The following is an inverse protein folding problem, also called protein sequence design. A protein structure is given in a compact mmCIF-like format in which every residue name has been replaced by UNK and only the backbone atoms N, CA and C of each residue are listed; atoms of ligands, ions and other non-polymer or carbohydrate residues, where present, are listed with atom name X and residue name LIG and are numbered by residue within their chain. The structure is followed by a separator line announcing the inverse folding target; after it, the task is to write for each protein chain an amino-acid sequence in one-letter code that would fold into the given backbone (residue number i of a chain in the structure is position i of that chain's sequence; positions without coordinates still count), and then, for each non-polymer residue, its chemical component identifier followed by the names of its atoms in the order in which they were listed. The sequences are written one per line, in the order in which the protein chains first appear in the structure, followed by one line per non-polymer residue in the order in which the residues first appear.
data_IF_284789346837
#
_entry.id   IF_284789346837
#
_cell.length_a   1.000
_cell.length_b   1.000
_cell.length_c   1.000
_cell.angle_alpha   90.00
_cell.angle_beta   90.00
_cell.angle_gamma   90.00
#
_symmetry.space_group_name_H-M   'P 1'
#
loop_
_entity.id
_entity.type
_entity.pdbx_description
1 polymer ?
#
# COMPACT_ATOMS: atom_id res chain seq x y z
N UNK A 1 -25.80 -10.64 -0.61
CA UNK A 1 -25.41 -10.95 -2.31
C UNK A 1 -23.65 -11.29 -1.47
N UNK A 2 -23.88 -13.06 -1.49
CA UNK A 2 -22.31 -13.77 -1.43
C UNK A 2 -21.91 -12.90 -2.90
N UNK A 3 -20.99 -12.22 -2.24
CA UNK A 3 -19.59 -11.70 -3.20
C UNK A 3 -18.74 -13.57 -3.35
N UNK A 4 -18.76 -13.96 -4.70
CA UNK A 4 -17.92 -15.09 -4.75
C UNK A 4 -16.17 -14.03 -4.58
N UNK A 5 -15.36 -15.43 -4.27
CA UNK A 5 -14.24 -14.76 -4.34
C UNK A 5 -13.96 -14.64 -5.19
N UNK A 6 -12.69 -13.15 -5.49
CA UNK A 6 -12.59 -12.49 -6.95
C UNK A 6 -11.65 -13.86 -7.72
N UNK A 7 -11.09 -14.25 -7.09
CA UNK A 7 -10.22 -15.70 -7.28
C UNK A 7 -10.98 -17.61 -7.09
N UNK A 8 -10.73 -18.12 -7.65
CA UNK A 8 -11.55 -19.35 -7.73
C UNK A 8 -11.44 -20.12 -8.62
N UNK A 9 -11.37 -21.73 -8.40
CA UNK A 9 -11.32 -22.55 -9.47
C UNK A 9 -12.91 -22.90 -9.73
N UNK A 10 -12.70 -23.32 -11.58
CA UNK A 10 -13.14 -23.65 -11.93
C UNK A 10 -13.15 -24.66 -13.01
N UNK A 11 -13.46 -26.04 -13.11
CA UNK A 11 -12.73 -27.19 -13.72
C UNK A 11 -11.35 -27.26 -13.46
N UNK A 12 -10.53 -27.26 -12.71
CA UNK A 12 -9.48 -27.35 -12.03
C UNK A 12 -8.40 -26.32 -12.58
N UNK A 13 -9.30 -24.96 -12.94
CA UNK A 13 -8.29 -24.41 -13.92
C UNK A 13 -8.93 -22.70 -12.82
N UNK A 14 -7.83 -21.94 -12.45
CA UNK A 14 -7.98 -20.70 -11.40
C UNK A 14 -8.40 -19.22 -12.71
N UNK A 15 -9.48 -18.62 -11.89
CA UNK A 15 -9.93 -17.51 -12.77
C UNK A 15 -10.10 -16.59 -11.83
N UNK A 16 -9.56 -15.20 -12.61
CA UNK A 16 -10.05 -14.05 -11.98
C UNK A 16 -11.15 -13.69 -12.63
N UNK A 17 -12.16 -13.52 -12.01
CA UNK A 17 -13.86 -12.89 -12.43
C UNK A 17 -14.35 -14.29 -13.05
N UNK A 18 -14.46 -13.66 -14.69
CA UNK A 18 -14.36 -14.76 -15.36
C UNK A 18 -13.37 -15.19 -16.30
N UNK A 19 -12.08 -14.74 -16.00
CA UNK A 19 -10.99 -14.72 -17.02
C UNK A 19 -10.39 -15.97 -16.51
N UNK A 20 -9.65 -16.94 -17.34
CA UNK A 20 -8.79 -17.66 -17.30
C UNK A 20 -7.22 -17.51 -16.55
N UNK A 21 -6.80 -17.49 -16.02
CA UNK A 21 -5.61 -16.95 -15.43
C UNK A 21 -4.40 -17.07 -16.11
N UNK A 22 -4.14 -18.42 -17.33
CA UNK A 22 -3.69 -18.99 -18.15
C UNK A 22 -3.70 -18.22 -19.28
N UNK A 23 -5.00 -17.88 -19.92
CA UNK A 23 -5.04 -16.99 -20.94
C UNK A 23 -4.22 -15.31 -20.65
N UNK A 24 -4.55 -14.99 -19.03
CA UNK A 24 -3.75 -13.88 -18.53
C UNK A 24 -1.81 -13.86 -19.09
N UNK A 25 -1.29 -14.88 -18.83
CA UNK A 25 -0.15 -15.12 -19.04
C UNK A 25 0.12 -15.98 -20.16
N UNK A 26 -0.61 -16.31 -21.00
CA UNK A 26 -0.29 -16.14 -22.65
C UNK A 26 -0.71 -14.65 -23.32
N UNK A 27 -1.26 -14.08 -22.87
CA UNK A 27 -1.25 -12.63 -23.32
C UNK A 27 0.15 -11.29 -23.04
N UNK A 28 -0.13 -11.51 -21.77
CA UNK A 28 0.80 -10.65 -20.86
C UNK A 28 2.18 -11.31 -20.71
N UNK A 29 2.39 -12.33 -20.54
CA UNK A 29 3.30 -12.91 -20.12
C UNK A 29 3.86 -13.19 -18.76
N UNK A 30 4.61 -13.62 -18.04
CA UNK A 30 4.97 -13.89 -16.15
C UNK A 30 6.43 -13.23 -16.96
N UNK A 31 6.31 -12.62 -15.19
CA UNK A 31 5.68 -11.96 -13.97
C UNK A 31 4.78 -11.42 -14.67
N UNK A 32 3.30 -11.11 -14.03
CA UNK A 32 2.16 -10.27 -14.44
C UNK A 32 1.72 -10.37 -12.89
N UNK A 33 1.15 -9.27 -12.91
CA UNK A 33 0.36 -8.78 -11.68
C UNK A 33 -1.01 -8.58 -12.23
N UNK A 34 -2.08 -9.76 -11.72
CA UNK A 34 -3.37 -9.22 -12.00
C UNK A 34 -4.47 -8.92 -10.91
N UNK A 35 -5.19 -7.59 -11.29
CA UNK A 35 -6.37 -7.16 -9.92
C UNK A 35 -7.84 -7.52 -10.67
N UNK A 36 -8.39 -7.81 -9.89
CA UNK A 36 -9.77 -7.68 -9.99
C UNK A 36 -10.21 -6.68 -9.80
N UNK A 37 -11.05 -5.84 -10.58
CA UNK A 37 -11.62 -4.45 -10.56
C UNK A 37 -13.35 -4.92 -9.39
N UNK A 38 -13.85 -5.47 -9.46
CA UNK A 38 -15.17 -6.15 -8.81
C UNK A 38 -14.70 -6.43 -7.39
N UNK A 39 -13.45 -7.11 -6.76
CA UNK A 39 -13.67 -7.06 -5.62
C UNK A 39 -12.72 -5.47 -5.03
N UNK A 40 -12.13 -4.47 -5.74
CA UNK A 40 -11.33 -3.43 -5.10
C UNK A 40 -12.56 -2.50 -4.84
N UNK A 41 -13.88 -2.40 -5.72
CA UNK A 41 -15.09 -1.80 -5.73
C UNK A 41 -16.10 -2.51 -4.27
N UNK A 42 -16.27 -3.68 -4.52
CA UNK A 42 -16.47 -4.42 -3.06
C UNK A 42 -15.62 -4.16 -2.06
N UNK A 43 -14.13 -4.03 -1.76
CA UNK A 43 -14.08 -3.91 -0.37
C UNK A 43 -13.75 -2.35 -0.23
N UNK A 44 -14.19 -1.27 -1.42
CA UNK A 44 -13.88 0.06 -0.71
C UNK A 44 -15.71 0.06 -0.72
N UNK A 45 -16.67 -0.46 -0.90
CA UNK A 45 -17.86 -0.44 -0.69
C UNK A 45 -18.48 -0.74 0.76
N UNK A 46 -17.68 -1.98 1.58
CA UNK A 46 -17.85 -2.53 2.60
C UNK A 46 -17.60 -1.25 3.43
N UNK A 47 -16.04 -0.61 3.45
CA UNK A 47 -16.12 0.78 4.36
C UNK A 47 -16.77 1.66 4.35
N UNK A 48 -17.47 2.28 2.87
CA UNK A 48 -18.17 3.33 2.94
C UNK A 48 -19.55 3.17 3.18
N UNK A 49 -20.15 1.96 2.76
CA UNK A 49 -21.68 1.66 3.17
C UNK A 49 -21.24 1.62 4.92
N UNK A 50 -20.72 1.13 5.39
CA UNK A 50 -20.57 0.69 7.02
C UNK A 50 -20.37 1.63 7.87
N UNK A 51 -20.06 3.55 7.34
CA UNK A 51 -20.56 4.73 7.97
C UNK A 51 -21.79 4.94 7.51
N UNK A 52 -22.63 4.44 6.63
CA UNK A 52 -24.03 5.11 6.20
C UNK A 52 -24.74 5.74 7.96
N UNK A 53 -25.23 6.92 7.22
CA UNK A 53 -25.89 8.29 8.20
C UNK A 53 -24.85 8.79 9.10
N UNK A 54 -23.50 8.91 9.05
CA UNK A 54 -22.26 9.39 9.85
C UNK A 54 -21.08 10.17 8.29
N UNK A 55 -21.26 11.15 8.69
CA UNK A 55 -20.25 12.53 8.05
C UNK A 55 -18.55 11.70 7.81
N UNK A 56 -18.10 11.28 6.51
CA UNK A 56 -17.00 10.69 6.70
C UNK A 56 -16.12 10.19 5.54
N UNK A 57 -15.21 10.30 5.34
CA UNK A 57 -14.30 10.24 4.38
C UNK A 57 -13.04 9.11 4.20
N UNK A 58 -13.43 7.87 3.62
CA UNK A 58 -12.53 6.44 3.08
C UNK A 58 -11.32 7.04 2.33
N UNK A 59 -10.19 7.26 2.79
CA UNK A 59 -8.80 7.53 2.47
C UNK A 59 -7.82 6.68 2.05
N UNK A 60 -7.79 6.35 0.53
CA UNK A 60 -6.95 5.24 0.02
C UNK A 60 -5.37 5.80 0.35
N UNK A 61 -5.18 4.80 1.06
CA UNK A 61 -3.56 4.86 1.04
C UNK A 61 -2.60 4.64 0.25
N UNK A 62 -2.68 5.43 -0.98
CA UNK A 62 -1.73 5.44 -2.06
C UNK A 62 -0.59 4.22 -1.92
N UNK A 63 0.23 4.56 -1.23
CA UNK A 63 1.24 3.89 -0.82
C UNK A 63 1.53 2.25 -0.63
N UNK A 64 0.10 1.69 -0.65
CA UNK A 64 -0.45 0.61 -0.99
C UNK A 64 0.00 0.28 -2.23
N UNK A 65 -0.88 0.94 -3.67
CA UNK A 65 -1.06 0.40 -4.66
C UNK A 65 -1.47 1.69 -5.52
N UNK A 66 -0.17 1.98 -6.48
CA UNK A 66 -0.08 3.33 -6.79
C UNK A 66 -0.48 3.51 -8.49
N UNK A 67 -0.85 2.48 -8.59
CA UNK A 67 -1.48 2.05 -10.30
C UNK A 67 -2.24 3.10 -10.21
N UNK A 68 -2.11 4.11 -11.39
CA UNK A 68 -3.02 5.11 -11.94
C UNK A 68 -4.37 4.63 -12.55
N UNK A 69 -4.86 3.48 -12.79
CA UNK A 69 -6.09 3.06 -12.95
C UNK A 69 -6.65 2.50 -11.67
N UNK A 70 -6.08 1.87 -10.51
CA UNK A 70 -6.44 1.97 -9.39
C UNK A 70 -6.93 2.79 -8.66
N UNK A 71 -6.27 3.69 -8.90
CA UNK A 71 -6.29 5.77 -8.29
C UNK A 71 -8.02 6.22 -8.81
N UNK A 72 -7.92 6.27 -10.22
CA UNK A 72 -8.62 5.74 -11.21
C UNK A 72 -9.91 5.86 -10.74
N UNK A 73 -9.84 4.20 -10.28
CA UNK A 73 -11.21 3.49 -10.00
C UNK A 73 -11.89 4.38 -8.77
N UNK A 74 -10.99 4.24 -7.49
CA UNK A 74 -10.90 5.17 -5.99
C UNK A 74 -11.79 6.23 -6.03
N UNK A 75 -11.06 6.95 -7.34
CA UNK A 75 -11.62 8.52 -7.65
C UNK A 75 -12.90 8.80 -7.53
N UNK A 76 -13.38 7.65 -8.73
CA UNK A 76 -15.20 7.57 -9.64
C UNK A 76 -15.75 6.90 -8.22
N UNK A 77 -14.73 6.08 -7.38
CA UNK A 77 -15.63 5.49 -6.42
C UNK A 77 -16.70 6.82 -5.33
N UNK A 78 -15.65 8.27 -5.56
CA UNK A 78 -15.90 8.66 -4.26
C UNK A 78 -14.86 8.98 -3.18
N UNK A 79 -14.08 8.03 -3.34
CA UNK A 79 -12.61 7.93 -2.03
C UNK A 79 -11.79 9.35 -2.01
N UNK A 80 -11.61 9.40 -0.77
CA UNK A 80 -9.84 10.41 -0.09
C UNK A 80 -9.01 9.75 -0.94
N UNK A 81 -7.64 10.48 -0.28
CA UNK A 81 -6.67 9.54 -0.71
C UNK A 81 -5.45 9.73 0.36
N UNK A 82 -4.98 8.82 1.09
CA UNK A 82 -3.73 9.43 1.85
C UNK A 82 -2.35 9.36 0.78
N UNK A 83 -1.35 10.48 0.99
CA UNK A 83 -0.62 10.47 0.00
C UNK A 83 0.88 10.30 1.24
N UNK A 84 2.32 10.27 0.66
CA UNK A 84 3.06 10.50 1.93
C UNK A 84 4.16 11.02 0.64
N UNK A 85 4.23 11.65 -0.81
CA UNK A 85 5.09 11.69 -1.26
C UNK A 85 4.46 13.14 -2.40
N UNK A 86 5.59 13.79 -3.11
CA UNK A 86 4.74 14.69 -4.33
C UNK A 86 4.39 14.27 -5.13
N UNK A 87 4.79 12.90 -5.15
CA UNK A 87 4.98 11.28 -6.28
C UNK A 87 3.35 10.86 -6.29
N UNK A 88 3.16 11.03 -5.28
CA UNK A 88 1.79 10.33 -5.21
C UNK A 88 1.00 11.35 -5.18
N UNK A 89 0.98 12.88 -4.81
CA UNK A 89 -0.12 13.88 -5.47
C UNK A 89 0.20 13.52 -6.83
N UNK A 90 1.07 14.04 -7.58
CA UNK A 90 0.61 13.84 -9.29
C UNK A 90 -0.06 12.76 -9.40
N UNK A 91 0.37 11.34 -8.91
CA UNK A 91 -0.59 10.01 -9.47
C UNK A 91 -1.93 10.47 -9.21
N UNK A 92 -2.41 10.71 -8.43
CA UNK A 92 -3.74 11.10 -7.68
C UNK A 92 -4.27 11.99 -8.55
N UNK A 93 -3.66 13.19 -8.61
CA UNK A 93 -4.18 14.27 -9.41
C UNK A 93 -4.53 13.95 -10.95
N UNK A 94 -3.60 13.24 -11.77
CA UNK A 94 -3.46 12.55 -12.51
C UNK A 94 -4.47 11.49 -13.20
N UNK A 95 -4.50 10.96 -12.11
CA UNK A 95 -5.90 9.90 -11.97
C UNK A 95 -7.03 10.41 -11.65
N UNK A 96 -7.53 12.24 -11.51
CA UNK A 96 -8.76 12.31 -11.65
C UNK A 96 -9.19 12.66 -10.04
N UNK A 97 -8.27 12.34 -9.24
CA UNK A 97 -8.74 12.67 -7.66
C UNK A 97 -9.06 13.90 -7.23
N UNK A 98 -10.02 13.95 -6.03
CA UNK A 98 -10.05 15.34 -5.82
C UNK A 98 -9.05 15.85 -4.99
N UNK A 99 -8.81 17.16 -5.06
CA UNK A 99 -7.78 17.46 -3.85
C UNK A 99 -7.83 17.72 -2.61
N UNK A 100 -9.66 18.42 -2.78
CA UNK A 100 -10.19 18.46 -1.66
C UNK A 100 -10.19 17.46 -0.69
N UNK A 101 -10.12 15.64 -0.98
CA UNK A 101 -10.45 14.61 -0.26
C UNK A 101 -8.45 14.11 -0.43
N UNK A 102 -7.72 14.84 -0.34
CA UNK A 102 -6.46 14.34 0.02
C UNK A 102 -5.68 15.24 1.46
N UNK A 103 -5.56 13.96 2.12
CA UNK A 103 -4.66 14.08 3.11
C UNK A 103 -2.90 13.78 2.92
N UNK A 104 -2.10 14.62 3.09
CA UNK A 104 -0.90 14.40 3.05
C UNK A 104 0.52 14.19 4.91
N UNK A 105 0.31 12.85 4.66
CA UNK A 105 1.00 11.63 5.68
C UNK A 105 2.46 12.09 5.41
N UNK A 106 3.45 11.64 6.35
CA UNK A 106 5.29 11.16 6.55
C UNK A 106 5.63 12.14 6.53
N UNK A 107 6.76 11.80 7.39
CA UNK A 107 7.63 12.84 8.13
C UNK A 107 8.71 13.08 7.78
N UNK A 108 8.93 13.44 6.04
CA UNK A 108 9.62 13.60 5.22
C UNK A 108 9.06 14.85 4.24
N UNK A 109 8.05 15.69 4.55
CA UNK A 109 7.61 16.59 3.43
C UNK A 109 8.55 17.52 3.17
N UNK A 110 8.90 17.86 1.89
CA UNK A 110 10.12 18.47 1.56
C UNK A 110 9.41 19.80 1.20
N UNK A 111 9.77 21.44 1.18
CA UNK A 111 9.18 22.93 1.06
C UNK A 111 8.43 22.56 -0.50
N UNK A 112 9.20 21.69 -1.63
CA UNK A 112 8.97 22.15 -2.52
C UNK A 112 7.52 20.76 -3.01
N UNK A 113 7.44 19.81 -2.78
CA UNK A 113 5.89 19.04 -2.28
C UNK A 113 4.94 19.93 -1.56
N UNK A 114 5.27 20.61 -0.04
CA UNK A 114 4.52 21.31 0.73
C UNK A 114 3.38 22.47 -0.22
N UNK A 115 4.23 22.75 -1.06
CA UNK A 115 4.21 23.90 -2.06
C UNK A 115 3.12 23.39 -3.50
N UNK A 116 3.37 22.46 -3.45
CA UNK A 116 2.02 21.64 -5.14
C UNK A 116 1.18 21.27 -4.23
N UNK A 117 1.31 20.97 -2.83
CA UNK A 117 0.17 20.21 -2.16
C UNK A 117 -0.70 21.56 -1.73
N UNK A 118 -0.40 22.62 -1.26
CA UNK A 118 -1.17 24.06 -1.03
C UNK A 118 -1.65 24.73 -2.78
N UNK A 119 -0.61 24.38 -3.54
CA UNK A 119 -1.33 25.24 -4.99
C UNK A 119 -2.73 23.75 -5.59
N UNK A 120 -2.80 23.13 -5.04
CA UNK A 120 -3.53 21.77 -5.52
C UNK A 120 -4.61 21.79 -4.34
N UNK A 121 -4.60 22.62 -3.32
CA UNK A 121 -5.66 22.78 -2.36
C UNK A 121 -6.20 21.63 -2.28
N UNK A 122 -5.15 21.08 -1.43
CA UNK A 122 -5.71 19.33 -0.75
C UNK A 122 -6.39 19.34 0.22
N UNK A 123 -7.06 18.63 1.36
CA UNK A 123 -7.84 18.51 2.50
C UNK A 123 -6.96 19.55 3.60
N UNK A 124 -6.05 18.30 4.22
CA UNK A 124 -5.12 18.83 5.21
C UNK A 124 -3.57 18.27 4.78
N UNK A 125 -2.63 18.84 5.53
CA UNK A 125 -1.29 18.46 5.92
C UNK A 125 -1.25 17.55 7.14
N UNK A 126 -1.30 16.11 7.36
CA UNK A 126 -1.27 15.35 8.72
C UNK A 126 0.62 15.71 8.92
N UNK A 127 0.77 16.16 10.03
CA UNK A 127 1.97 16.96 10.47
C UNK A 127 2.37 16.50 11.66
N UNK A 128 3.93 15.73 11.38
CA UNK A 128 4.15 14.82 12.31
C UNK A 128 5.22 15.52 13.24
N UNK A 129 5.39 16.91 13.28
CA UNK A 129 6.63 17.53 14.31
C UNK A 129 6.61 18.94 14.35
N UNK A 130 6.53 19.74 15.37
CA UNK A 130 6.92 20.58 15.66
C UNK A 130 8.08 21.53 14.36
N UNK A 131 8.79 21.01 14.20
CA UNK A 131 9.84 21.34 13.34
C UNK A 131 9.08 21.40 11.67
N UNK A 132 8.48 20.53 11.47
CA UNK A 132 7.62 20.33 10.05
C UNK A 132 6.54 21.41 9.96
N UNK A 133 6.19 21.58 11.25
CA UNK A 133 4.84 22.72 11.59
C UNK A 133 5.36 23.93 11.21
N UNK A 134 6.79 24.08 11.34
CA UNK A 134 7.49 25.76 11.22
C UNK A 134 7.88 26.30 9.79
N UNK A 135 7.95 25.26 9.30
CA UNK A 135 8.37 24.97 7.88
C UNK A 135 7.19 25.02 7.21
N UNK A 136 6.12 24.50 7.20
CA UNK A 136 5.04 24.51 6.65
C UNK A 136 4.10 26.00 6.54
N UNK A 137 4.20 26.37 7.99
CA UNK A 137 3.77 27.96 8.13
C UNK A 137 4.83 28.76 7.31
N UNK A 138 6.27 28.52 7.48
CA UNK A 138 7.09 29.72 6.57
C UNK A 138 6.71 29.67 4.93
N UNK A 139 6.70 28.07 4.29
CA UNK A 139 5.84 28.02 3.02
C UNK A 139 4.40 28.66 2.68
N UNK A 140 3.67 28.63 3.24
CA UNK A 140 2.16 29.14 3.69
C UNK A 140 2.41 30.72 2.93
N UNK A 141 3.05 31.01 4.27
CA UNK A 141 3.25 32.50 4.29
C UNK A 141 3.70 32.97 2.98
N UNK A 142 5.33 32.21 2.49
CA UNK A 142 5.67 32.89 1.07
C UNK A 142 5.02 32.59 -0.08
N UNK A 143 3.64 31.88 0.05
CA UNK A 143 2.66 31.63 -0.74
C UNK A 143 1.38 32.49 -1.18
N UNK A 144 1.67 33.35 0.57
CA UNK A 144 0.10 33.95 0.85
C UNK A 144 -0.85 33.08 1.08
N UNK A 145 -0.71 32.11 1.56
CA UNK A 145 -1.85 30.77 2.04
C UNK A 145 -1.75 30.94 3.33
N UNK A 146 -3.29 30.20 3.56
CA UNK A 146 -3.17 29.33 4.84
C UNK A 146 -2.81 27.91 4.69
N UNK A 147 -2.36 27.28 5.45
CA UNK A 147 -2.25 25.43 5.34
C UNK A 147 -3.03 25.31 6.59
N UNK A 148 -4.34 23.86 5.73
CA UNK A 148 -4.63 23.24 6.52
C UNK A 148 -4.22 22.25 7.30
N UNK A 149 -4.08 22.36 8.67
CA UNK A 149 -3.56 21.16 8.82
C UNK A 149 -4.29 20.39 10.08
N UNK A 150 -3.91 18.84 10.53
CA UNK A 150 -4.12 17.99 11.30
C UNK A 150 -2.49 17.60 11.81
N UNK A 151 -2.76 17.87 13.70
CA UNK A 151 -1.37 16.77 14.12
C UNK A 151 -1.73 15.15 13.96
N UNK A 152 -0.65 14.38 13.42
CA UNK A 152 -0.29 13.23 13.87
C UNK A 152 -0.18 13.04 15.54
N UNK A 153 -0.63 12.55 16.17
CA UNK A 153 -0.41 12.19 17.15
C UNK A 153 -0.21 10.55 17.65
N UNK A 154 1.32 10.30 18.39
CA UNK A 154 1.21 8.44 18.43
C UNK A 154 0.52 8.41 19.81
N UNK A 155 -0.59 7.63 19.65
CA UNK A 155 -1.40 7.87 20.87
C UNK A 155 -0.65 6.74 22.12
N UNK A 156 0.84 6.17 21.90
CA UNK A 156 1.53 5.09 22.69
C UNK A 156 0.68 3.89 22.78
N UNK A 157 -0.12 3.20 21.82
CA UNK A 157 -1.00 1.99 21.89
C UNK A 157 0.05 0.90 21.01
N UNK A 158 -0.20 -0.07 21.77
CA UNK A 158 0.61 -1.19 21.50
C UNK A 158 -0.46 -2.69 20.18
N UNK A 159 0.26 -2.32 18.86
CA UNK A 159 -0.11 -2.13 17.69
C UNK A 159 -0.37 -4.41 18.24
N UNK A 160 0.25 -4.65 18.38
CA UNK A 160 1.08 -6.36 19.10
C UNK A 160 0.72 -6.44 17.26
N UNK A 161 2.08 -5.75 16.28
CA UNK A 161 1.97 -6.02 15.15
C UNK A 161 4.08 -6.37 14.72
N UNK A 162 4.47 -7.06 13.62
CA UNK A 162 5.53 -6.96 13.64
C UNK A 162 6.24 -5.75 13.83
N UNK A 163 7.64 -5.62 13.93
CA UNK A 163 8.02 -4.63 14.70
C UNK A 163 8.10 -3.59 13.45
N UNK A 164 8.63 -3.84 11.84
CA UNK A 164 9.02 -2.86 11.10
C UNK A 164 7.72 -2.72 10.88
N UNK A 165 6.40 -2.95 11.00
CA UNK A 165 5.19 -1.99 10.90
C UNK A 165 4.04 -1.70 11.62
N UNK A 166 4.76 -1.98 12.82
CA UNK A 166 4.16 -1.18 14.35
C UNK A 166 4.69 0.43 13.87
N UNK A 167 3.48 1.18 14.34
CA UNK A 167 3.94 2.84 14.10
C UNK A 167 3.12 3.86 15.64
N UNK A 168 2.72 2.75 16.68
CA UNK A 168 2.18 3.18 17.71
C UNK A 168 2.84 3.36 19.33
N UNK A 169 3.93 2.98 18.83
CA UNK A 169 5.21 2.87 20.05
C UNK A 169 5.71 3.98 20.18
N UNK A 170 6.23 4.56 21.40
CA UNK A 170 7.16 5.72 21.72
C UNK A 170 8.69 6.10 21.13
N UNK A 171 9.03 4.78 20.54
CA UNK A 171 10.30 4.76 19.83
C UNK A 171 10.22 4.67 18.06
N UNK A 172 9.10 4.99 17.65
CA UNK A 172 9.01 5.28 16.35
C UNK A 172 8.95 6.74 15.73
N UNK A 173 9.50 6.57 14.96
CA UNK A 173 9.85 7.75 14.04
C UNK A 173 8.54 9.12 13.57
N UNK A 174 7.34 8.19 13.87
CA UNK A 174 6.22 9.00 13.45
C UNK A 174 5.40 9.33 14.25
N UNK A 175 4.93 10.57 14.37
CA UNK A 175 4.02 11.98 14.94
C UNK A 175 4.27 12.28 15.84
N UNK A 176 3.73 13.07 16.82
CA UNK A 176 4.30 13.63 17.98
C UNK A 176 3.73 12.81 19.24
N UNK A 177 4.73 12.82 20.04
CA UNK A 177 4.36 12.37 21.29
C UNK A 177 2.96 12.34 21.77
N UNK A 178 2.21 11.78 22.59
CA UNK A 178 0.85 12.34 22.90
C UNK A 178 1.03 13.07 24.08
N UNK A 179 1.85 13.12 25.12
CA UNK A 179 2.33 14.03 25.74
C UNK A 179 2.61 15.57 25.70
N UNK A 180 3.14 15.33 24.19
CA UNK A 180 3.70 17.04 23.79
C UNK A 180 2.41 17.41 22.97
N UNK A 181 1.68 16.52 22.71
CA UNK A 181 0.25 16.90 21.00
C UNK A 181 -0.40 18.41 21.46
N UNK A 182 -1.04 18.35 23.02
CA UNK A 182 -1.47 19.70 23.68
C UNK A 182 -0.85 20.84 23.06
N UNK A 183 0.65 20.72 23.97
CA UNK A 183 1.62 22.03 23.39
C UNK A 183 1.48 21.94 22.23
N UNK A 184 1.82 21.48 20.98
CA UNK A 184 2.63 21.96 19.89
C UNK A 184 1.24 22.40 18.91
N UNK A 185 -0.33 22.13 19.99
CA UNK A 185 -1.70 22.01 19.01
C UNK A 185 -1.84 23.68 19.35
N UNK A 186 -1.30 24.22 20.92
CA UNK A 186 -1.76 25.53 21.11
C UNK A 186 -0.37 26.36 20.39
N UNK A 187 0.53 25.64 20.22
CA UNK A 187 1.59 26.50 19.68
C UNK A 187 1.17 26.78 17.85
N UNK A 188 0.51 25.69 17.29
CA UNK A 188 0.22 25.76 16.00
C UNK A 188 -1.20 26.91 16.02
N UNK A 189 -2.00 26.84 16.84
CA UNK A 189 -3.04 27.96 16.99
C UNK A 189 -2.39 29.63 16.76
N UNK A 190 -0.84 29.66 17.31
CA UNK A 190 -0.28 30.88 17.13
C UNK A 190 0.16 31.38 15.75
N UNK A 191 0.16 30.18 15.10
CA UNK A 191 1.02 30.56 13.72
C UNK A 191 0.10 31.33 12.39
N UNK A 192 0.06 32.16 12.12
CA UNK A 192 -0.71 33.41 11.13
C UNK A 192 -1.11 32.65 9.58
N UNK A 193 -0.38 31.66 9.65
CA UNK A 193 -0.67 30.95 7.98
C UNK A 193 -1.02 29.69 8.33
N UNK A 194 -1.21 29.01 9.34
CA UNK A 194 -1.74 27.64 9.88
C UNK A 194 -3.19 27.50 10.22
N UNK A 195 -4.06 27.10 9.84
CA UNK A 195 -5.47 26.22 10.21
C UNK A 195 -5.49 25.09 10.78
N UNK A 196 -5.45 24.89 12.12
CA UNK A 196 -5.74 24.00 12.63
C UNK A 196 -7.60 23.03 12.21
N UNK A 197 -7.00 22.28 11.34
CA UNK A 197 -8.71 21.39 11.33
C UNK A 197 -8.66 20.27 11.55
N UNK A 198 -8.05 19.57 12.16
CA UNK A 198 -8.15 18.00 12.20
C UNK A 198 -7.14 17.28 13.52
N UNK A 199 -7.46 16.19 14.08
CA UNK A 199 -6.73 15.22 14.71
C UNK A 199 -6.24 13.88 14.47
N UNK A 200 -5.11 13.27 13.87
CA UNK A 200 -4.91 12.39 13.28
C UNK A 200 -3.98 11.66 14.00
N UNK A 201 -4.53 9.91 13.82
CA UNK A 201 -3.54 9.11 14.18
C UNK A 201 -3.25 7.63 13.50
N UNK A 202 -2.12 7.66 13.46
CA UNK A 202 -1.65 5.65 12.95
C UNK A 202 -0.94 5.05 13.39
N UNK A 203 -1.43 4.26 14.20
CA UNK A 203 -1.04 2.85 14.70
C UNK A 203 -0.46 1.83 14.70
N UNK A 204 -0.16 1.61 13.26
CA UNK A 204 0.67 0.18 12.75
C UNK A 204 -0.76 -0.44 11.54
N UNK A 205 0.16 -1.61 10.77
CA UNK A 205 -0.22 -2.06 10.05
C UNK A 205 -0.43 -3.59 10.18
N UNK A 206 -1.54 -4.18 9.27
CA UNK A 206 -1.63 -5.76 9.46
C UNK A 206 -2.42 -6.13 11.11
N UNK A 207 -3.05 -5.30 11.63
CA UNK A 207 -3.83 -5.21 12.88
C UNK A 207 -5.17 -6.19 12.72
N UNK A 208 -4.89 -7.45 13.26
CA UNK A 208 -5.86 -8.51 13.12
C UNK A 208 -7.16 -8.47 14.19
N UNK A 209 -6.76 -7.42 15.22
CA UNK A 209 -7.80 -7.59 16.48
C UNK A 209 -8.25 -5.85 16.41
N UNK A 210 -9.82 -5.78 17.09
CA UNK A 210 -10.27 -4.03 17.01
C UNK A 210 -9.91 -3.53 18.13
N UNK A 211 -9.46 -4.48 19.47
CA UNK A 211 -8.97 -3.23 20.82
C UNK A 211 -8.11 -2.22 20.39
N UNK A 212 -7.03 -2.50 19.83
CA UNK A 212 -5.91 -1.61 19.60
C UNK A 212 -6.60 0.18 18.69
N UNK A 213 -7.44 -0.65 17.81
CA UNK A 213 -8.09 1.00 17.44
C UNK A 213 -9.22 1.29 18.44
N UNK A 214 -10.21 0.67 19.34
CA UNK A 214 -10.71 1.39 20.00
C UNK A 214 -9.98 2.11 21.26
N UNK A 215 -8.76 1.48 21.57
CA UNK A 215 -7.86 2.15 22.39
C UNK A 215 -7.54 3.50 21.58
N UNK A 216 -7.07 3.45 20.87
CA UNK A 216 -6.08 4.54 20.21
C UNK A 216 -7.11 5.56 19.94
N UNK A 217 -8.17 5.46 19.45
CA UNK A 217 -9.78 6.31 19.50
C UNK A 217 -9.90 6.76 20.99
N UNK A 218 -10.05 6.07 21.64
CA UNK A 218 -10.60 7.05 23.21
C UNK A 218 -9.27 7.74 23.10
N UNK A 219 -8.15 7.38 22.97
CA UNK A 219 -7.01 8.43 24.08
C UNK A 219 -7.03 9.53 22.99
N UNK A 220 -7.56 9.51 21.46
CA UNK A 220 -7.52 10.84 20.44
C UNK A 220 -9.02 11.47 21.14
N UNK A 221 -10.07 10.77 21.41
CA UNK A 221 -10.98 11.53 21.99
C UNK A 221 -10.71 12.21 23.49
N UNK A 222 -9.91 12.17 24.08
CA UNK A 222 -9.54 12.43 25.44
C UNK A 222 -8.94 13.63 25.27
N UNK A 223 -8.26 13.64 24.47
CA UNK A 223 -7.03 14.63 23.75
C UNK A 223 -8.11 15.66 23.07
N UNK A 224 -9.33 15.22 21.83
CA UNK A 224 -10.15 16.24 21.53
C UNK A 224 -10.82 17.09 22.45
N UNK A 225 -11.55 16.16 23.86
CA UNK A 225 -11.89 17.12 25.19
C UNK A 225 -11.27 18.23 25.40
N UNK A 226 -10.29 18.18 25.73
CA UNK A 226 -9.30 19.05 26.03
C UNK A 226 -8.85 20.16 25.38
N UNK A 227 -8.51 19.52 23.69
CA UNK A 227 -8.33 20.62 22.96
C UNK A 227 -9.73 21.87 22.57
N UNK A 228 -10.52 20.66 22.81
CA UNK A 228 -12.37 21.86 22.41
C UNK A 228 -12.19 22.62 24.17
N UNK A 229 -11.59 22.27 25.13
CA UNK A 229 -11.53 22.84 26.30
C UNK A 229 -10.77 24.29 26.02
N UNK A 230 -9.98 24.40 25.57
CA UNK A 230 -9.10 25.32 25.08
C UNK A 230 -9.44 26.05 23.88
N UNK A 231 -10.59 26.29 23.17
CA UNK A 231 -11.31 26.34 22.28
C UNK A 231 -10.91 26.84 20.82
N UNK A 232 -9.88 25.30 20.44
CA UNK A 232 -10.02 24.84 19.21
C UNK A 232 -11.16 24.11 18.45
N UNK A 233 -11.33 24.71 17.64
CA UNK A 233 -12.32 23.94 16.81
C UNK A 233 -11.44 22.54 15.38
N UNK A 234 -11.97 21.28 15.89
CA UNK A 234 -11.46 20.79 15.02
C UNK A 234 -12.60 20.00 14.49
N UNK A 235 -12.38 19.56 13.39
CA UNK A 235 -13.02 19.72 12.07
C UNK A 235 -13.78 18.01 11.79
N UNK A 236 -12.53 17.62 11.98
CA UNK A 236 -12.41 16.00 11.59
C UNK A 236 -11.54 15.36 12.75
N UNK A 237 -11.67 14.09 12.59
CA UNK A 237 -10.91 13.21 13.08
C UNK A 237 -10.20 12.13 12.68
N UNK A 238 -9.05 11.77 12.07
CA UNK A 238 -8.58 11.00 11.27
C UNK A 238 -7.95 9.60 11.84
N UNK A 239 -8.90 8.26 11.87
CA UNK A 239 -8.37 7.31 12.81
C UNK A 239 -6.88 6.49 11.94
N UNK A 240 -6.88 7.02 10.78
CA UNK A 240 -5.44 6.41 10.15
C UNK A 240 -6.41 5.42 9.38
N UNK A 241 -5.15 3.97 9.24
CA UNK A 241 -5.46 2.61 8.77
C UNK A 241 -5.32 1.73 9.63
N UNK A 242 -4.74 0.48 8.67
CA UNK A 242 -3.78 -0.38 9.70
C UNK A 242 -4.73 -1.96 9.78
N UNK A 243 -5.83 -1.75 9.23
CA UNK A 243 -6.87 -2.77 9.31
C UNK A 243 -6.12 -4.78 8.55
N UNK A 244 -6.00 -5.31 8.89
CA UNK A 244 -5.21 -6.29 8.53
C UNK A 244 -6.44 -7.26 7.68
N UNK A 245 -5.65 -8.43 6.39
CA UNK A 245 -6.34 -8.71 6.08
C UNK A 245 -5.61 -10.10 6.15
N UNK A 246 -6.37 -11.76 5.63
CA UNK A 246 -5.48 -12.77 5.65
C UNK A 246 -4.93 -13.10 4.47
N UNK A 247 -3.86 -13.70 4.41
CA UNK A 247 -2.63 -14.48 3.76
C UNK A 247 -2.79 -15.42 4.44
N UNK A 248 -3.34 -16.15 5.23
CA UNK A 248 -2.83 -17.56 5.34
C UNK A 248 -3.91 -18.46 6.14
N UNK A 249 -3.72 -17.93 7.83
CA UNK A 249 -5.06 -18.59 8.49
C UNK A 249 -5.55 -17.81 9.72
N UNK A 250 -5.23 -16.19 9.20
CA UNK A 250 -5.67 -15.08 10.15
C UNK A 250 -7.06 -14.48 10.02
N UNK A 251 -7.80 -14.27 10.76
CA UNK A 251 -9.04 -13.81 10.84
C UNK A 251 -9.30 -12.53 11.29
N UNK A 252 -8.90 -11.36 10.67
CA UNK A 252 -8.60 -10.06 10.61
C UNK A 252 -10.16 -9.86 11.06
N UNK A 253 -10.95 -8.88 11.25
CA UNK A 253 -12.04 -8.48 12.12
C UNK A 253 -12.69 -7.65 10.11
N UNK A 254 -13.97 -7.86 9.67
CA UNK A 254 -14.28 -7.56 8.55
C UNK A 254 -13.99 -5.75 8.70
N UNK A 255 -14.30 -5.30 7.67
CA UNK A 255 -14.30 -3.48 7.42
C UNK A 255 -15.49 -3.26 8.07
N UNK A 256 -16.97 -3.79 8.29
CA UNK A 256 -17.93 -3.26 9.08
C UNK A 256 -17.95 -3.48 10.15
N UNK A 257 -17.43 -4.53 11.00
CA UNK A 257 -16.92 -4.60 12.41
C UNK A 257 -16.08 -3.57 12.74
N UNK A 258 -15.07 -3.02 11.95
CA UNK A 258 -13.73 -1.78 12.46
C UNK A 258 -15.03 -0.65 11.78
N UNK A 259 -15.07 -0.61 11.32
CA UNK A 259 -16.05 0.76 11.11
C UNK A 259 -17.00 1.18 12.32
N UNK A 260 -18.03 0.31 12.75
CA UNK A 260 -19.04 -0.20 13.83
C UNK A 260 -18.29 -0.08 14.96
N UNK A 261 -17.44 -0.30 15.55
CA UNK A 261 -15.96 0.03 17.00
C UNK A 261 -15.74 1.38 16.54
N UNK A 262 -15.68 1.77 16.02
CA UNK A 262 -15.10 3.20 15.82
C UNK A 262 -16.12 4.25 15.98
N UNK A 263 -16.76 3.66 14.91
CA UNK A 263 -18.14 4.66 15.42
C UNK A 263 -19.19 4.93 16.66
N UNK A 264 -19.41 3.41 17.19
CA UNK A 264 -19.19 3.49 18.99
C UNK A 264 -18.51 3.88 20.00
N UNK A 265 -16.99 4.34 19.61
CA UNK A 265 -16.22 4.65 19.97
C UNK A 265 -16.74 6.19 19.78
N UNK A 266 -16.55 6.95 18.96
CA UNK A 266 -16.87 8.35 18.94
C UNK A 266 -18.57 8.84 19.16
N UNK A 267 -19.11 7.61 19.23
CA UNK A 267 -20.26 8.06 19.08
C UNK A 267 -21.23 9.28 18.51
N UNK A 268 -21.79 10.12 19.25
CA UNK A 268 -22.69 11.31 18.85
C UNK A 268 -21.72 12.72 18.32
N UNK A 269 -20.16 12.69 18.94
CA UNK A 269 -19.66 13.29 18.18
C UNK A 269 -19.68 14.07 16.71
N UNK A 270 -19.04 15.42 16.62
CA UNK A 270 -19.47 16.12 14.71
C UNK A 270 -18.91 16.11 14.12
N UNK A 271 -17.80 15.84 14.61
CA UNK A 271 -16.39 15.24 13.93
C UNK A 271 -16.89 14.68 12.77
N UNK A 272 -16.07 15.23 11.36
CA UNK A 272 -15.97 13.91 10.03
C UNK A 272 -15.27 13.06 10.32
N UNK A 273 -15.16 11.70 10.08
CA UNK A 273 -14.39 10.55 10.68
C UNK A 273 -13.95 10.26 9.54
N UNK A 274 -12.31 10.39 9.31
CA UNK A 274 -11.46 10.23 8.44
C UNK A 274 -10.60 8.30 8.86
N UNK A 275 -10.56 8.17 7.55
CA UNK A 275 -9.53 6.44 7.34
C UNK A 275 -9.06 6.19 6.49
N UNK A 276 -7.48 5.72 6.73
CA UNK A 276 -6.77 5.76 5.88
C UNK A 276 -6.18 3.86 5.27
N UNK A 277 -7.62 3.40 5.23
CA UNK A 277 -7.20 2.29 4.53
C UNK A 277 -6.49 1.57 3.54
N UNK A 278 -5.43 1.12 3.06
CA UNK A 278 -4.83 0.96 2.13
C UNK A 278 -4.82 -0.71 1.86
N UNK A 279 -3.79 -1.57 2.28
CA UNK A 279 -3.78 -3.19 2.59
C UNK A 279 -5.36 -3.43 2.22
N UNK A 280 -6.28 -3.29 3.05
CA UNK A 280 -7.57 -3.84 3.56
C UNK A 280 -8.46 -3.72 2.13
N UNK A 281 -8.07 -2.64 1.26
CA UNK A 281 -8.94 -1.69 -0.09
C UNK A 281 -7.74 -2.98 -1.19
N UNK A 282 -6.66 -3.69 -1.02
CA UNK A 282 -6.12 -3.83 -2.55
C UNK A 282 -5.67 -5.42 -2.33
N UNK A 283 -5.29 -5.49 -1.24
CA UNK A 283 -4.27 -6.79 -1.04
C UNK A 283 -4.84 -8.01 -1.63
N UNK A 284 -5.93 -8.46 -0.91
CA UNK A 284 -6.63 -9.80 -1.48
C UNK A 284 -7.90 -9.57 -2.82
N UNK A 285 -7.59 -8.01 -3.58
CA UNK A 285 -7.89 -7.68 -4.89
C UNK A 285 -6.84 -8.42 -5.92
N UNK A 286 -5.42 -8.76 -5.75
CA UNK A 286 -4.46 -9.06 -6.45
C UNK A 286 -3.83 -9.73 -5.91
N UNK A 287 -2.92 -10.63 -6.93
CA UNK A 287 -2.18 -11.95 -7.41
C UNK A 287 -0.57 -11.37 -8.27
N UNK A 288 -0.12 -12.37 -8.59
CA UNK A 288 1.48 -12.50 -9.11
C UNK A 288 1.07 -13.20 -9.83
N UNK A 289 1.22 -13.53 -11.10
CA UNK A 289 0.94 -14.48 -11.86
C UNK A 289 2.63 -14.65 -11.94
N UNK A 290 3.71 -16.48 -12.11
CA UNK A 290 4.76 -16.68 -12.12
C UNK A 290 4.77 -18.20 -12.94
N UNK A 291 5.85 -18.17 -13.62
CA UNK A 291 5.76 -19.60 -14.26
C UNK A 291 7.33 -19.91 -13.85
N UNK A 292 6.97 -21.29 -13.54
CA UNK A 292 7.98 -22.54 -13.25
C UNK A 292 9.17 -22.61 -14.65
N UNK A 293 10.12 -22.54 -13.87
CA UNK A 293 11.40 -22.41 -15.36
C UNK A 293 12.07 -23.56 -15.08
N UNK A 294 12.48 -23.74 -13.64
CA UNK A 294 13.27 -25.10 -13.60
C UNK A 294 12.98 -25.80 -12.00
N UNK A 295 13.10 -27.08 -12.56
CA UNK A 295 12.80 -27.80 -10.33
C UNK A 295 14.47 -28.28 -10.52
N UNK A 296 14.98 -27.91 -9.89
CA UNK A 296 15.90 -28.54 -9.07
C UNK A 296 15.87 -29.06 -7.72
N UNK A 297 16.05 -30.70 -7.95
CA UNK A 297 16.25 -31.87 -6.70
C UNK A 297 17.53 -32.05 -5.94
N UNK A 298 17.71 -31.64 -4.86
CA UNK A 298 18.97 -32.18 -3.91
C UNK A 298 18.40 -32.52 -2.74
N UNK A 299 19.81 -33.85 -2.24
CA UNK A 299 19.82 -34.49 -1.45
C UNK A 299 18.45 -34.09 0.24
N UNK A 300 18.92 -32.17 0.86
CA UNK A 300 18.53 -31.46 0.97
C UNK A 300 17.16 -30.80 1.10
N UNK A 301 16.99 -30.55 -0.25
CA UNK A 301 15.84 -29.88 -0.23
C UNK A 301 15.03 -29.41 -2.05
N UNK A 302 14.07 -29.68 -2.30
CA UNK A 302 13.77 -29.39 -3.30
C UNK A 302 13.41 -28.15 -3.89
N UNK A 303 13.71 -27.37 -5.07
CA UNK A 303 13.57 -25.78 -5.43
C UNK A 303 12.82 -25.54 -6.53
N UNK A 304 11.79 -24.92 -6.85
CA UNK A 304 10.86 -24.22 -7.84
C UNK A 304 11.06 -23.21 -8.27
N UNK A 305 12.27 -22.94 -8.90
CA UNK A 305 12.65 -21.48 -9.93
C UNK A 305 11.82 -21.08 -10.64
N UNK A 306 11.48 -19.90 -10.50
CA UNK A 306 10.50 -19.37 -11.08
C UNK A 306 10.49 -17.64 -11.53
N UNK A 307 10.32 -17.04 -12.64
CA UNK A 307 10.56 -16.10 -13.39
C UNK A 307 10.34 -14.80 -12.66
N UNK A 308 9.31 -14.97 -11.50
CA UNK A 308 9.27 -13.93 -10.71
C UNK A 308 10.46 -14.12 -9.52
N UNK A 309 10.33 -12.48 -8.72
CA UNK A 309 11.47 -12.87 -7.54
C UNK A 309 11.64 -11.47 -6.47
N UNK A 310 12.18 -11.40 -5.63
CA UNK A 310 12.31 -10.17 -4.98
C UNK A 310 12.13 -9.07 -5.22
N UNK A 311 12.77 -9.00 -6.84
CA UNK A 311 12.90 -7.77 -7.08
C UNK A 311 11.11 -7.56 -8.00
N UNK A 312 9.84 -7.78 -8.13
CA UNK A 312 8.71 -7.90 -8.01
C UNK A 312 7.99 -7.83 -6.96
N UNK A 313 8.24 -8.90 -6.14
CA UNK A 313 7.57 -9.12 -4.27
C UNK A 313 8.87 -9.23 -3.27
N UNK A 314 8.75 -8.10 -2.50
CA UNK A 314 9.56 -7.90 -1.93
C UNK A 314 9.59 -8.65 -0.72
N UNK A 315 8.02 -8.33 -0.46
CA UNK A 315 7.44 -8.87 1.03
C UNK A 315 7.89 -9.88 1.73
N UNK A 316 8.17 -11.37 1.37
CA UNK A 316 8.60 -12.51 1.36
C UNK A 316 9.98 -12.34 1.79
N UNK A 317 10.99 -11.74 1.34
CA UNK A 317 12.40 -11.40 1.45
C UNK A 317 12.38 -10.04 2.71
N UNK A 318 11.82 -9.31 3.30
CA UNK A 318 11.97 -8.48 3.99
C UNK A 318 11.36 -8.36 5.17
N UNK A 319 10.20 -9.06 5.26
CA UNK A 319 9.23 -9.31 6.22
C UNK A 319 9.10 -10.27 6.73
N UNK A 320 9.45 -12.03 6.09
CA UNK A 320 9.23 -13.05 6.21
C UNK A 320 7.63 -13.34 5.67
N UNK A 321 6.97 -12.79 4.83
CA UNK A 321 5.55 -12.58 4.49
C UNK A 321 4.79 -13.57 3.78
N UNK A 322 4.17 -14.30 4.52
CA UNK A 322 3.84 -15.14 3.72
C UNK A 322 2.81 -14.82 2.75
N UNK A 323 2.81 -15.74 1.58
CA UNK A 323 1.83 -15.25 0.24
C UNK A 323 1.66 -16.93 0.28
N UNK A 324 0.21 -17.26 0.15
CA UNK A 324 -0.17 -18.12 -0.96
C UNK A 324 -0.40 -18.42 -1.96
N UNK A 325 0.55 -19.67 -2.15
CA UNK A 325 1.02 -20.34 -3.76
C UNK A 325 0.15 -21.28 -4.35
N UNK A 326 -0.92 -21.04 -5.49
CA UNK A 326 -1.65 -21.81 -6.16
C UNK A 326 -1.04 -22.28 -7.54
N UNK A 327 -1.26 -23.54 -7.42
CA UNK A 327 -1.54 -23.90 -9.32
C UNK A 327 -2.21 -22.95 -9.69
N UNK A 328 -2.03 -22.35 -10.86
CA UNK A 328 -3.22 -22.24 -12.09
C UNK A 328 -4.00 -23.21 -12.98
N UNK A 329 -3.30 -24.20 -12.77
CA UNK A 329 -3.78 -25.62 -13.49
C UNK A 329 -3.69 -26.65 -12.25
N UNK A 330 -4.71 -27.00 -11.61
CA UNK A 330 -4.64 -28.20 -10.60
C UNK A 330 -4.28 -29.59 -11.64
N UNK A 331 -3.23 -30.60 -11.44
CA UNK A 331 -3.10 -31.69 -11.93
C UNK A 331 -3.86 -33.05 -10.82
N UNK A 332 -4.30 -33.55 -11.49
CA UNK A 332 -4.47 -34.69 -10.29
C UNK A 332 -3.51 -35.69 -10.40
N UNK A 333 -2.77 -35.26 -10.33
CA UNK A 333 -1.45 -35.85 -9.51
C UNK A 333 -0.90 -36.22 -8.04
N UNK A 334 -1.07 -37.35 -7.85
CA UNK A 334 -0.83 -37.87 -6.38
C UNK A 334 0.78 -37.49 -6.07
N UNK A 335 1.74 -37.08 -6.79
CA UNK A 335 2.91 -36.60 -6.89
C UNK A 335 3.28 -35.18 -6.51
N UNK A 336 3.00 -35.36 -5.16
CA UNK A 336 3.13 -33.76 -4.37
C UNK A 336 4.99 -33.98 -3.66
N UNK A 337 5.61 -32.55 -4.26
CA UNK A 337 6.41 -32.63 -3.17
C UNK A 337 6.80 -31.28 -2.71
N UNK A 338 7.61 -31.11 -1.61
CA UNK A 338 8.05 -29.89 -0.72
C UNK A 338 8.84 -28.65 -1.14
N UNK A 339 8.66 -27.66 -1.87
CA UNK A 339 9.66 -26.83 -2.51
C UNK A 339 9.54 -25.94 -1.78
N UNK A 340 10.66 -25.36 -1.47
CA UNK A 340 11.43 -23.80 -1.43
C UNK A 340 10.98 -22.94 -3.34
N UNK A 341 9.82 -21.96 -2.89
CA UNK A 341 9.33 -21.08 -4.23
C UNK A 341 10.61 -20.27 -4.19
N UNK A 342 11.49 -19.85 -5.56
CA UNK A 342 12.54 -18.74 -5.30
C UNK A 342 12.80 -18.14 -6.78
N UNK A 343 12.95 -16.83 -6.96
CA UNK A 343 13.80 -16.44 -7.95
C UNK A 343 14.76 -16.90 -8.57
N UNK A 344 15.41 -15.95 -9.86
CA UNK A 344 16.26 -15.86 -10.59
C UNK A 344 16.84 -14.81 -9.68
N UNK A 345 17.04 -13.86 -8.87
CA UNK A 345 17.94 -13.00 -8.30
C UNK A 345 19.01 -13.46 -8.17
N UNK A 346 20.27 -13.07 -8.36
CA UNK A 346 21.44 -13.33 -7.54
C UNK A 346 22.06 -13.06 -5.97
N UNK A 347 20.72 -13.25 -5.32
CA UNK A 347 20.57 -13.15 -3.78
C UNK A 347 20.27 -14.61 -3.00
N UNK A 348 20.27 -14.38 -2.01
CA UNK A 348 20.58 -15.77 -1.51
C UNK A 348 18.98 -15.46 -0.31
N UNK A 349 18.65 -14.48 -0.39
CA UNK A 349 17.39 -14.15 0.25
C UNK A 349 16.13 -14.17 -0.53
N UNK A 350 16.21 -14.21 -1.82
CA UNK A 350 15.57 -14.52 -3.32
C UNK A 350 13.81 -16.09 -3.08
N UNK A 351 13.90 -15.64 -1.83
CA UNK A 351 12.29 -16.32 -1.39
C UNK A 351 10.93 -15.75 -1.65
N UNK A 352 10.13 -16.96 -2.62
CA UNK A 352 8.26 -15.99 -3.10
C UNK A 352 7.63 -16.91 -1.65
N UNK A 353 8.57 -18.62 -1.34
CA UNK A 353 7.75 -18.99 -0.46
C UNK A 353 8.60 -20.52 0.40
N UNK A 354 8.72 -20.68 0.96
CA UNK A 354 8.93 -21.46 2.22
C UNK A 354 8.07 -22.89 2.17
N UNK A 355 8.76 -24.13 2.27
CA UNK A 355 8.33 -25.27 2.10
C UNK A 355 6.49 -25.73 1.75
N UNK A 356 6.60 -25.27 0.37
CA UNK A 356 5.17 -25.23 -0.19
C UNK A 356 4.77 -26.83 -0.85
N UNK A 357 4.03 -27.77 0.20
CA UNK A 357 3.81 -28.84 -1.17
C UNK A 357 2.37 -28.69 -2.11
N UNK A 358 3.52 -28.78 -3.31
CA UNK A 358 2.53 -28.61 -4.76
C UNK A 358 2.87 -29.67 -5.60
N UNK A 359 2.46 -30.10 -6.42
CA UNK A 359 2.46 -30.98 -7.93
C UNK A 359 3.10 -29.95 -9.04
N UNK A 360 3.91 -29.61 -9.19
CA UNK A 360 5.03 -29.29 -10.29
C UNK A 360 5.63 -30.40 -11.52
N UNK A 361 5.56 -29.13 -12.29
CA UNK A 361 6.74 -29.64 -13.64
C UNK A 361 7.04 -28.46 -14.19
N UNK A 362 8.12 -28.15 -15.02
CA UNK A 362 8.54 -27.06 -15.65
C UNK A 362 7.45 -26.52 -16.96
N UNK A 363 7.26 -25.18 -16.62
CA UNK A 363 6.28 -24.09 -17.35
C UNK A 363 5.18 -24.09 -16.72
N UNK A 364 4.51 -24.83 -15.78
CA UNK A 364 3.60 -25.09 -15.04
C UNK A 364 3.47 -23.35 -14.49
N UNK A 365 2.09 -22.95 -14.24
CA UNK A 365 2.14 -21.46 -14.32
C UNK A 365 1.49 -21.36 -12.54
N UNK A 366 2.25 -20.59 -11.58
CA UNK A 366 1.60 -20.23 -10.23
C UNK A 366 0.70 -19.13 -10.26
N UNK A 367 0.12 -18.82 -9.09
CA UNK A 367 -0.39 -17.56 -8.75
C UNK A 367 -0.23 -17.56 -7.35
N UNK A 368 0.91 -16.17 -6.98
CA UNK A 368 0.76 -15.70 -5.65
C UNK A 368 0.18 -14.65 -5.13
N UNK A 369 -0.32 -15.81 -4.16
CA UNK A 369 -2.06 -14.85 -4.17
C UNK A 369 -1.72 -13.54 -2.91
N UNK A 370 -2.82 -12.62 -2.79
CA UNK A 370 -2.71 -11.36 -1.98
C UNK A 370 -1.99 -10.72 -1.75
N UNK A 371 -1.31 -10.37 -3.18
CA UNK A 371 -0.09 -9.38 -3.96
C UNK A 371 -0.41 -7.74 -3.98
N UNK A 372 -1.77 -7.66 -3.76
CA UNK A 372 -2.05 -6.50 -4.60
C UNK A 372 -1.66 -5.28 -3.81
N UNK A 373 -1.28 -5.58 -2.66
CA UNK A 373 -1.00 -4.20 -1.67
C UNK A 373 0.81 -4.51 -1.75
N UNK A 374 1.32 -3.33 -1.58
CA UNK A 374 2.88 -3.73 -1.32
C UNK A 374 3.55 -4.44 -2.40
N UNK A 375 2.91 -4.95 -3.06
CA UNK A 375 3.82 -5.57 -4.55
C UNK A 375 4.32 -4.94 -5.42
N UNK A 376 3.86 -4.47 -6.32
CA UNK A 376 4.56 -3.51 -7.02
C UNK A 376 4.89 -1.80 -6.64
N UNK A 377 4.34 -1.67 -5.73
CA UNK A 377 4.92 -0.27 -5.41
C UNK A 377 6.14 -0.09 -4.70
N UNK A 378 6.64 -1.93 -4.44
CA UNK A 378 7.68 -1.90 -3.10
C UNK A 378 8.80 -2.67 -4.62
N UNK A 379 8.42 -2.61 -5.30
CA UNK A 379 9.16 -3.62 -7.07
C UNK A 379 10.42 -2.35 -7.17
N UNK A 380 11.29 -2.68 -7.63
CA UNK A 380 12.72 -2.59 -7.91
C UNK A 380 13.40 -3.45 -9.45
N UNK A 381 14.43 -2.25 -10.35
CA UNK A 381 15.32 -3.51 -11.15
C UNK A 381 16.04 -3.59 -10.29
N UNK A 382 16.15 -4.59 -9.35
CA UNK A 382 17.30 -5.42 -8.91
C UNK A 382 17.73 -6.34 -9.54
N UNK A 383 19.50 -6.55 -10.05
CA UNK A 383 19.20 -7.19 -10.86
C UNK A 383 19.60 -6.60 -12.80
N UNK A 384 19.10 -5.37 -12.75
CA UNK A 384 18.57 -5.06 -14.11
C UNK A 384 17.35 -5.60 -14.50
N UNK A 385 16.34 -6.17 -14.01
CA UNK A 385 15.00 -7.01 -13.94
C UNK A 385 14.33 -6.00 -14.64
N UNK A 386 13.15 -5.63 -15.60
CA UNK A 386 12.48 -4.87 -15.79
C UNK A 386 10.83 -5.41 -14.97
N UNK A 387 10.65 -4.38 -14.34
CA UNK A 387 9.59 -4.40 -13.60
C UNK A 387 8.37 -4.89 -14.26
N UNK A 388 7.46 -5.82 -14.12
CA UNK A 388 6.32 -6.95 -14.68
C UNK A 388 5.03 -6.09 -14.84
N UNK A 389 4.19 -6.55 -16.00
CA UNK A 389 3.57 -5.67 -16.53
C UNK A 389 1.97 -5.78 -15.44
N UNK A 390 0.90 -4.85 -15.02
CA UNK A 390 -0.54 -4.74 -14.57
C UNK A 390 -1.68 -5.29 -15.09
N UNK A 391 -2.33 -6.18 -15.02
CA UNK A 391 -3.57 -6.17 -15.54
C UNK A 391 -4.56 -6.11 -14.64
N UNK A 392 -5.29 -5.19 -15.31
CA UNK A 392 -6.98 -5.61 -14.66
C UNK A 392 -8.41 -6.71 -15.50
N UNK A 393 -9.10 -7.37 -14.42
CA UNK A 393 -9.85 -7.93 -14.99
C UNK A 393 -11.11 -7.07 -14.35
N UNK A 394 -12.14 -7.08 -15.60
CA UNK A 394 -13.59 -6.39 -15.32
C UNK A 394 -14.50 -7.79 -16.07
N UNK A 395 -14.89 -8.13 -14.96
CA UNK A 395 -16.16 -9.52 -15.73
C UNK A 395 -15.03 -10.17 -16.58
N UNK A 396 -15.23 -10.39 -17.85
CA UNK A 396 -14.77 -10.93 -18.85
C UNK A 396 -13.95 -10.57 -19.63
N UNK A 397 -13.58 -9.51 -19.23
CA UNK A 397 -12.27 -8.51 -19.99
C UNK A 397 -11.19 -8.09 -19.47
N UNK A 398 -9.76 -7.86 -20.18
CA UNK A 398 -8.56 -8.12 -19.06
C UNK A 398 -7.87 -6.58 -20.25
N UNK A 399 -7.76 -5.42 -19.02
CA UNK A 399 -6.92 -4.40 -19.40
C UNK A 399 -5.87 -4.42 -19.05
N UNK A 400 -4.46 -4.19 -20.15
CA UNK A 400 -3.38 -3.84 -19.51
C UNK A 400 -3.23 -2.53 -19.39
N UNK A 401 -3.12 -2.21 -17.91
CA UNK A 401 -2.66 -0.78 -16.84
C UNK A 401 -1.98 -0.83 -16.37
N UNK A 402 -0.58 -1.52 -16.68
CA UNK A 402 1.04 -1.01 -16.61
C UNK A 402 1.25 -1.88 -18.28
N UNK A 403 2.31 -1.78 -18.38
CA UNK A 403 3.07 -2.37 -19.74
C UNK A 403 4.48 -2.95 -18.56
N UNK A 404 5.01 -3.86 -19.11
CA UNK A 404 5.65 -3.93 -18.91
C UNK A 404 7.23 -3.41 -19.28
N UNK A 405 8.17 -3.06 -18.20
CA UNK A 405 9.59 -2.36 -18.70
C UNK A 405 10.23 -3.00 -19.85
N UNK A 406 10.65 -1.85 -20.71
CA UNK A 406 11.80 -2.70 -21.74
C UNK A 406 13.35 -2.33 -21.14
N UNK A 407 14.21 -3.08 -21.84
CA UNK A 407 15.21 -2.73 -21.23
C UNK A 407 16.02 -1.48 -21.94
N UNK A 408 15.79 -0.90 -22.94
CA UNK A 408 16.05 0.52 -23.55
C UNK A 408 15.27 1.44 -22.19
N UNK A 409 14.01 1.36 -21.66
CA UNK A 409 13.97 1.71 -20.17
C UNK A 409 14.91 2.08 -19.73
N UNK A 410 15.16 1.03 -18.61
CA UNK A 410 16.21 0.73 -18.03
C UNK A 410 17.15 2.10 -17.62
N UNK A 411 17.05 2.08 -19.08
CA UNK A 411 19.13 2.65 -19.39
C UNK A 411 18.80 4.05 -20.24
N UNK A 412 17.61 4.37 -20.41
CA UNK A 412 17.29 5.73 -20.96
C UNK A 412 17.57 7.14 -20.56
N UNK A 413 18.06 6.97 -18.93
CA UNK A 413 18.41 8.32 -18.22
C UNK A 413 19.72 8.25 -18.00
N UNK A 414 20.55 6.97 -18.57
CA UNK A 414 22.20 7.25 -18.00
C UNK A 414 22.63 7.72 -19.42
N UNK A 415 23.90 8.04 -19.02
CA UNK A 415 24.66 8.62 -20.07
C UNK A 415 26.44 8.02 -20.34
N UNK A 416 26.84 7.16 -20.96
CA UNK A 416 28.37 7.18 -20.71
C UNK A 416 28.79 8.28 -20.71
N UNK A 417 30.16 7.76 -20.69
CA UNK A 417 30.86 9.17 -20.01
C UNK A 417 31.95 9.32 -21.69
N UNK A 418 32.49 10.87 -21.89
CA UNK A 418 32.77 10.99 -23.19
C UNK A 418 34.27 10.34 -23.22
N UNK A 419 34.76 9.83 -24.52
CA UNK A 419 36.21 9.41 -24.15
C UNK A 419 37.08 10.75 -24.51
N UNK A 420 37.92 10.33 -23.38
CA UNK A 420 38.94 11.42 -23.35
C UNK A 420 40.14 11.20 -24.71
N UNK A 421 40.22 12.63 -25.35
CA UNK A 421 41.30 11.88 -26.69
C UNK A 421 42.73 11.90 -26.06
N UNK A 422 43.08 10.50 -26.19
CA UNK A 422 44.55 9.99 -26.30
C UNK A 422 43.95 8.78 -25.47
N UNK A 423 42.71 7.96 -25.11
CA UNK A 423 42.43 6.85 -24.04
C UNK A 423 41.63 5.96 -25.09
N UNK A 424 43.04 4.94 -25.53
CA UNK A 424 43.30 3.64 -26.46
C UNK A 424 42.85 2.33 -25.63
N UNK A 425 41.62 2.03 -24.62
CA UNK A 425 41.23 0.96 -24.84
C UNK A 425 41.53 -0.20 -25.73
N UNK A 426 42.73 -0.83 -26.03
CA UNK A 426 43.02 -1.58 -26.66
C UNK A 426 42.69 -2.80 -25.70
N UNK A 427 41.95 -3.85 -26.10
CA UNK A 427 41.66 -4.88 -25.27
C UNK A 427 43.02 -5.62 -25.32
N UNK A 428 44.05 -6.04 -24.35
CA UNK A 428 45.66 -7.04 -24.05
C UNK A 428 44.79 -7.94 -24.76
N UNK A 429 45.42 -8.01 -25.94
CA UNK A 429 45.78 -9.58 -27.33
C UNK A 429 46.41 -10.61 -25.91
N UNK A 430 45.80 -11.39 -25.29
CA UNK A 430 46.41 -12.31 -24.87
C UNK A 430 47.26 -13.71 -25.64
N UNK A 431 48.18 -13.12 -25.38
CA UNK A 431 48.84 -14.35 -25.64
C UNK A 431 48.77 -15.83 -25.48
#
# INVERSE_FOLDING_TARGET
MSYSAPFNYRNAKLYCESVQLDLIARKFGTPCYVYSRSALVAAFAEFDTAFAGRDHLVCYAVKANSNLAILNLFARLGSGFDIVSGGELHRVLKAGGNPRKIVFSGVGKRPDEMRAALTSGILCFNVESAAELKVLNRVARDMNKVAPVSLRVNPDVDAKTHPYISTGLKENKFGIPFEEAETVYISAQGLANINVTGLDCHIGSQLTELDPFVAACGKMLGLLDRLEARGLQIDHLDLGGGLGISYARETPPLAGEYVAALRDCVGRRKQRILIEPGRALVGNAGLLLTQVEYLKHTPHRDFAIVDAAMNDLLRPALYDAYHEILPVTVTNTDNTAVYQVVGPVCETGDFLGHDRNLALSEGDLLAIMSAGAYGMSMSSNYNTRPRAAEVMVDGDQCHLIRERESLEQLTAQERILPQRTGETWAPEKGG
#
